data_IF_702730723983
#
_entry.id   IF_702730723983
#
_cell.length_a   1.000
_cell.length_b   1.000
_cell.length_c   1.000
_cell.angle_alpha   90.00
_cell.angle_beta   90.00
_cell.angle_gamma   90.00
#
_symmetry.space_group_name_H-M   'P 1'
#
loop_
_entity.id
_entity.type
_entity.pdbx_description
1 polymer ?
#
# COMPACT_ATOMS: atom_id res chain seq x y z
N UNK A 1 6.48 13.81 21.32
CA UNK A 1 5.73 12.47 21.20
C UNK A 1 4.59 12.10 21.76
N UNK A 2 3.41 12.52 21.26
CA UNK A 2 2.06 12.27 21.18
C UNK A 2 1.49 12.03 20.22
N UNK A 3 1.51 12.42 19.04
CA UNK A 3 0.68 12.55 18.06
C UNK A 3 1.07 11.63 16.89
N UNK A 4 1.30 10.53 17.56
CA UNK A 4 2.06 9.23 16.42
C UNK A 4 1.01 8.25 16.73
N UNK A 5 -0.03 8.30 16.24
CA UNK A 5 -0.76 7.11 15.93
C UNK A 5 -1.98 7.59 15.53
N UNK A 6 -2.16 7.97 13.89
CA UNK A 6 -3.24 7.89 13.04
C UNK A 6 -3.04 7.45 11.45
N UNK A 7 -1.78 7.08 11.44
CA UNK A 7 -1.57 5.88 10.07
C UNK A 7 -1.25 4.52 10.32
N UNK A 8 -2.74 3.67 10.28
CA UNK A 8 -3.08 2.24 9.88
C UNK A 8 -2.16 1.09 10.96
N UNK A 9 -3.00 1.39 12.56
CA UNK A 9 -3.52 0.48 13.08
C UNK A 9 -4.78 -0.32 12.70
N UNK A 10 -4.96 -1.85 11.84
CA UNK A 10 -5.94 -2.24 11.44
C UNK A 10 -5.79 -2.62 12.97
N UNK A 11 -6.48 -2.81 13.91
CA UNK A 11 -6.72 -3.79 15.22
C UNK A 11 -7.01 -5.28 14.63
N UNK A 12 -5.48 -5.75 14.49
CA UNK A 12 -6.05 -7.26 14.42
C UNK A 12 -6.05 -7.78 15.43
N UNK A 13 -6.87 -7.87 16.05
CA UNK A 13 -7.55 -8.93 17.70
C UNK A 13 -7.77 -10.60 17.00
N UNK A 14 -7.91 -10.41 15.86
CA UNK A 14 -8.32 -11.57 15.27
C UNK A 14 -7.97 -11.86 13.71
N UNK A 15 -6.86 -13.14 13.56
CA UNK A 15 -5.96 -13.30 12.38
C UNK A 15 -6.56 -14.05 11.04
N UNK A 16 -7.89 -12.68 11.04
CA UNK A 16 -8.54 -12.91 9.03
C UNK A 16 -8.82 -11.93 9.21
N UNK A 17 -8.16 -11.51 7.69
CA UNK A 17 -8.80 -10.62 6.84
C UNK A 17 -10.04 -10.66 6.27
N UNK A 18 -11.11 -10.67 6.37
CA UNK A 18 -12.29 -10.64 5.26
C UNK A 18 -12.45 -9.24 4.84
N UNK A 19 -12.20 -9.68 3.57
CA UNK A 19 -12.11 -9.34 2.68
C UNK A 19 -13.97 -9.57 1.91
N UNK A 20 -15.03 -9.26 2.50
CA UNK A 20 -16.14 -9.40 2.11
C UNK A 20 -16.25 -8.72 0.61
N UNK A 21 -17.04 -8.65 -0.13
CA UNK A 21 -17.51 -8.86 -1.84
C UNK A 21 -17.48 -7.60 -2.30
N UNK A 22 -16.78 -6.28 -1.19
CA UNK A 22 -17.42 -4.70 -1.42
C UNK A 22 -16.40 -3.86 -0.71
N UNK A 23 -15.54 -4.72 -0.52
CA UNK A 23 -14.11 -3.75 -0.04
C UNK A 23 -13.02 -3.61 -0.18
N UNK A 24 -12.63 -2.07 -0.83
CA UNK A 24 -11.17 -2.28 -1.60
C UNK A 24 -10.33 -2.11 -0.36
N UNK A 25 -9.31 -2.78 -0.31
CA UNK A 25 -8.25 -2.60 0.85
C UNK A 25 -6.78 -2.20 -0.43
N UNK A 26 -6.68 -0.92 0.33
CA UNK A 26 -5.16 -0.27 -0.09
C UNK A 26 -4.10 -0.54 1.37
N UNK A 27 -3.00 -0.77 1.35
CA UNK A 27 -2.29 -1.06 2.18
C UNK A 27 -0.87 -0.29 1.45
N UNK A 28 -0.44 0.75 2.28
CA UNK A 28 0.46 1.88 1.79
C UNK A 28 1.92 1.98 2.71
N UNK A 29 3.10 2.21 2.13
CA UNK A 29 3.96 1.98 2.80
C UNK A 29 5.34 3.24 2.33
N UNK A 30 5.97 3.42 3.55
CA UNK A 30 7.31 4.58 2.70
C UNK A 30 8.38 3.21 2.50
N UNK A 31 9.17 3.75 1.09
CA UNK A 31 10.35 3.04 1.39
C UNK A 31 11.48 3.09 2.33
N UNK A 32 11.46 4.38 2.90
CA UNK A 32 12.60 4.76 3.52
C UNK A 32 11.70 4.56 5.60
N UNK A 33 10.80 3.91 5.22
CA UNK A 33 10.29 4.06 6.68
C UNK A 33 11.05 2.52 7.52
N UNK A 34 11.52 2.71 8.77
CA UNK A 34 11.97 1.83 9.89
C UNK A 34 11.06 1.14 10.57
N UNK A 35 10.26 1.59 10.78
CA UNK A 35 9.18 1.97 12.03
C UNK A 35 8.35 0.32 11.41
N UNK A 36 7.36 0.73 10.23
CA UNK A 36 6.82 -0.01 9.60
C UNK A 36 7.40 -0.42 8.07
N UNK A 37 7.97 -1.00 8.21
CA UNK A 37 9.25 -1.13 6.55
C UNK A 37 8.50 -1.73 5.83
N UNK A 38 8.30 -1.63 4.52
CA UNK A 38 7.42 -2.09 3.55
C UNK A 38 7.97 -3.96 3.36
N UNK A 39 9.22 -3.87 3.38
CA UNK A 39 9.30 -5.51 3.75
C UNK A 39 8.77 -6.79 5.55
N UNK A 40 8.56 -5.91 6.14
CA UNK A 40 8.20 -6.50 6.81
C UNK A 40 6.40 -6.86 7.19
N UNK A 41 5.97 -5.56 6.09
CA UNK A 41 4.66 -6.11 5.81
C UNK A 41 4.22 -7.02 4.75
N UNK A 42 5.62 -6.79 3.77
CA UNK A 42 5.72 -7.90 2.54
C UNK A 42 5.45 -9.37 3.22
N UNK A 43 6.13 -9.64 4.30
CA UNK A 43 6.43 -10.89 5.01
C UNK A 43 5.28 -11.22 5.39
N UNK A 44 4.45 -10.22 6.13
CA UNK A 44 3.45 -10.79 6.91
C UNK A 44 1.96 -10.76 6.22
N UNK A 45 1.65 -10.21 5.30
CA UNK A 45 0.85 -10.55 4.52
C UNK A 45 0.53 -12.46 3.77
N UNK A 46 1.57 -12.94 3.43
CA UNK A 46 1.43 -14.02 3.67
C UNK A 46 1.15 -14.85 4.53
N UNK A 47 0.81 -14.99 6.07
CA UNK A 47 1.18 -15.63 6.71
C UNK A 47 0.17 -15.32 7.75
N UNK A 48 -0.67 -14.63 7.22
CA UNK A 48 -2.34 -14.03 7.22
C UNK A 48 -2.98 -15.13 6.36
N UNK A 49 -4.09 -15.75 7.18
CA UNK A 49 -5.30 -16.19 6.46
C UNK A 49 -6.25 -15.39 5.28
N UNK A 50 -6.01 -14.99 4.40
CA UNK A 50 -7.38 -14.01 3.64
C UNK A 50 -7.33 -14.76 1.99
N UNK A 51 -8.44 -14.40 1.41
CA UNK A 51 -8.80 -15.22 0.30
C UNK A 51 -7.38 -14.79 -1.19
N UNK A 52 -7.51 -13.63 -1.04
CA UNK A 52 -5.70 -13.99 -2.39
C UNK A 52 -4.65 -14.12 -1.68
N UNK A 53 -4.13 -14.51 -0.35
CA UNK A 53 -2.85 -14.52 -0.30
C UNK A 53 -1.76 -15.86 -0.86
N UNK A 54 -2.27 -16.29 -1.83
CA UNK A 54 -2.40 -17.50 -2.68
C UNK A 54 -1.71 -16.45 -3.88
N UNK A 55 -2.61 -15.78 -4.70
CA UNK A 55 -2.56 -14.61 -5.46
C UNK A 55 -1.63 -13.52 -5.15
N UNK A 56 -1.54 -12.95 -3.97
CA UNK A 56 -0.39 -12.06 -3.71
C UNK A 56 1.17 -11.99 -3.86
N UNK A 57 1.45 -14.18 -3.28
CA UNK A 57 2.64 -14.45 -3.44
C UNK A 57 2.89 -14.41 -4.79
N UNK A 58 1.82 -14.84 -5.80
CA UNK A 58 2.39 -14.80 -7.21
C UNK A 58 2.62 -13.48 -7.93
N UNK A 59 1.77 -12.49 -7.21
CA UNK A 59 1.59 -11.44 -7.87
C UNK A 59 2.91 -10.57 -8.52
N UNK A 60 3.26 -10.24 -9.26
CA UNK A 60 4.11 -8.80 -9.69
C UNK A 60 4.04 -7.71 -9.19
N UNK A 61 5.53 -6.94 -9.16
CA UNK A 61 4.88 -5.48 -8.82
C UNK A 61 4.99 -4.69 -9.98
N UNK A 62 4.85 -4.12 -10.30
CA UNK A 62 4.77 -3.04 -11.61
C UNK A 62 5.54 -1.38 -10.51
N UNK A 63 5.94 -0.55 -11.50
CA UNK A 63 6.02 0.53 -11.25
C UNK A 63 5.17 1.46 -11.61
N UNK A 64 4.65 2.62 -10.69
CA UNK A 64 3.81 3.42 -10.96
C UNK A 64 4.66 4.83 -11.14
N UNK A 65 3.99 5.85 -11.95
CA UNK A 65 4.27 7.29 -12.27
C UNK A 65 3.18 8.48 -12.10
N UNK A 66 3.44 9.25 -11.22
CA UNK A 66 2.34 10.05 -11.95
C UNK A 66 1.98 10.55 -13.05
N UNK A 67 2.55 11.05 -13.52
CA UNK A 67 2.42 11.36 -15.14
C UNK A 67 3.14 10.40 -15.74
N UNK A 68 2.60 9.49 -16.90
CA UNK A 68 3.02 8.45 -18.25
C UNK A 68 4.86 8.85 -18.42
N UNK A 69 4.71 10.23 -18.55
CA UNK A 69 6.10 11.01 -19.37
C UNK A 69 7.13 11.63 -18.24
N UNK A 70 6.92 10.98 -16.60
CA UNK A 70 7.77 11.57 -15.46
C UNK A 70 9.11 10.33 -15.90
N UNK A 71 9.99 11.31 -15.45
CA UNK A 71 11.42 10.43 -16.02
C UNK A 71 11.66 9.65 -14.47
N UNK A 72 11.16 10.36 -13.07
CA UNK A 72 10.83 9.16 -12.10
C UNK A 72 9.49 8.45 -12.05
N UNK A 73 10.10 7.19 -11.16
CA UNK A 73 9.05 6.91 -10.27
C UNK A 73 8.75 6.60 -9.28
N UNK A 74 7.44 7.13 -9.14
CA UNK A 74 6.74 7.86 -8.24
C UNK A 74 6.76 6.01 -6.78
N UNK A 75 6.29 5.21 -7.49
CA UNK A 75 6.65 3.95 -6.46
C UNK A 75 6.48 2.66 -6.96
N UNK A 76 5.95 1.41 -6.38
CA UNK A 76 5.87 0.48 -6.55
C UNK A 76 4.46 -0.08 -6.51
N UNK A 77 3.70 -0.82 -7.09
CA UNK A 77 2.36 -1.80 -6.74
C UNK A 77 2.02 -2.69 -7.09
N UNK A 78 2.06 -3.41 -6.25
CA UNK A 78 0.96 -5.06 -6.55
C UNK A 78 -0.35 -5.09 -6.44
N UNK A 79 -1.24 -5.11 -7.43
CA UNK A 79 -2.61 -5.74 -7.05
C UNK A 79 -3.08 -6.95 -6.89
N UNK A 80 -4.37 -7.34 -6.65
CA UNK A 80 -4.62 -8.32 -6.73
C UNK A 80 -5.89 -8.18 -6.44
N UNK A 81 -7.03 -8.77 -7.63
CA UNK A 81 -7.97 -7.95 -7.02
C UNK A 81 -8.33 -6.72 -6.59
N UNK A 82 -9.36 -6.94 -5.44
CA UNK A 82 -9.20 -5.76 -5.09
C UNK A 82 -8.55 -4.92 -3.83
N UNK A 83 -7.77 -5.87 -3.41
CA UNK A 83 -6.48 -5.71 -2.77
C UNK A 83 -5.31 -4.92 -3.47
N UNK A 84 -4.89 -3.88 -2.67
CA UNK A 84 -3.54 -3.10 -3.85
C UNK A 84 -2.77 -2.93 -2.09
N UNK A 85 -1.40 -3.19 -2.43
CA UNK A 85 -0.16 -2.97 -1.99
C UNK A 85 0.46 -2.00 -2.54
N UNK A 86 0.86 -0.62 -1.91
CA UNK A 86 1.69 0.43 -2.71
C UNK A 86 2.93 0.89 -1.81
N UNK A 87 4.38 1.04 -2.48
CA UNK A 87 5.17 1.27 -1.99
C UNK A 87 5.80 2.88 -2.71
N UNK A 88 5.60 3.79 -1.86
CA UNK A 88 6.38 5.07 -2.21
C UNK A 88 7.80 5.35 -2.35
N UNK A 89 8.55 5.59 -3.40
CA UNK A 89 9.87 5.85 -3.51
C UNK A 89 9.99 7.38 -2.82
N UNK A 90 11.10 7.20 -1.80
CA UNK A 90 11.80 8.50 -1.57
C UNK A 90 10.33 8.96 -0.16
N UNK A 91 9.43 7.84 0.27
CA UNK A 91 8.56 8.39 1.31
C UNK A 91 9.40 7.68 2.89
N UNK A 92 8.71 8.04 3.99
CA UNK A 92 9.40 7.91 5.36
C UNK A 92 7.87 6.79 6.13
N UNK A 93 7.86 7.66 7.38
CA UNK A 93 6.62 6.70 7.82
C UNK A 93 5.66 7.70 7.93
N UNK A 94 5.60 9.29 7.93
CA UNK A 94 4.37 9.69 7.27
C UNK A 94 4.41 10.46 6.29
N UNK A 95 4.02 9.73 5.15
CA UNK A 95 3.76 9.63 3.97
C UNK A 95 3.35 11.11 3.74
N UNK A 96 1.99 11.14 3.47
CA UNK A 96 1.99 12.93 3.08
C UNK A 96 2.37 13.96 3.30
N UNK A 97 3.13 13.51 4.65
CA UNK A 97 4.38 14.60 4.77
C UNK A 97 5.26 14.65 3.88
N UNK A 98 6.11 13.55 3.88
CA UNK A 98 7.05 13.23 3.23
C UNK A 98 7.17 13.37 1.69
N UNK A 99 5.81 12.69 0.99
CA UNK A 99 5.66 12.53 -0.44
C UNK A 99 4.69 13.03 -0.73
N UNK A 100 4.14 14.70 -0.62
CA UNK A 100 2.79 14.79 -0.62
C UNK A 100 1.43 14.58 -1.89
N UNK A 101 2.37 15.25 -3.11
CA UNK A 101 2.00 14.79 -4.33
C UNK A 101 1.42 13.03 -4.57
N UNK A 102 2.90 12.18 -4.69
CA UNK A 102 2.52 11.03 -4.52
C UNK A 102 1.54 10.53 -3.81
N UNK A 103 1.73 10.65 -2.60
CA UNK A 103 0.40 10.47 -1.60
C UNK A 103 -1.04 10.77 -1.94
N UNK A 104 -1.09 12.16 -2.50
CA UNK A 104 -2.41 12.48 -2.85
C UNK A 104 -2.76 11.45 -4.04
N UNK A 105 -2.03 11.64 -4.81
CA UNK A 105 -2.36 10.75 -6.53
C UNK A 105 -2.75 9.58 -6.07
N UNK A 106 -1.66 8.63 -5.33
CA UNK A 106 -2.61 7.34 -4.59
C UNK A 106 -3.37 7.40 -4.09
N UNK A 107 -4.36 8.13 -3.31
CA UNK A 107 -5.36 8.59 -2.46
C UNK A 107 -5.98 8.49 -3.81
N UNK A 108 -6.53 9.67 -4.75
CA UNK A 108 -7.10 9.73 -5.82
C UNK A 108 -7.28 9.10 -6.80
N UNK A 109 -6.51 7.54 -7.05
CA UNK A 109 -6.39 6.96 -8.07
C UNK A 109 -7.08 5.83 -6.95
N UNK A 110 -6.69 5.48 -5.97
CA UNK A 110 -7.53 4.43 -5.46
C UNK A 110 -9.21 4.64 -5.19
N UNK A 111 -9.87 6.16 -4.72
CA UNK A 111 -11.01 6.33 -4.37
C UNK A 111 -11.68 6.27 -6.10
N UNK A 112 -11.04 6.88 -7.37
CA UNK A 112 -11.20 7.22 -8.57
C UNK A 112 -11.53 5.62 -9.34
N UNK A 113 -11.17 5.02 -9.31
CA UNK A 113 -11.31 3.63 -9.47
C UNK A 113 -10.54 3.71 -11.01
N UNK A 114 -9.83 4.44 -10.77
CA UNK A 114 -8.90 4.63 -12.26
C UNK A 114 -7.97 3.72 -12.20
N UNK A 115 -7.59 3.38 -10.95
CA UNK A 115 -5.99 2.51 -10.88
C UNK A 115 -5.22 2.88 -10.79
N UNK A 116 -3.80 2.34 -10.92
CA UNK A 116 -2.45 2.74 -11.42
C UNK A 116 -1.49 2.41 -12.34
N UNK A 117 -2.59 1.90 -13.15
CA UNK A 117 -1.94 1.41 -14.86
C UNK A 117 -2.36 2.22 -15.39
#
# INVERSE_FOLDING_TARGET
IPYLCFSLFLFCTHTHIYTHTHTQVLIYSGQLDVIVAAPLTERFLPTVNWTGADEFNKASRFHWKIQPEDTEVAGYVRQVGEFYQVIIRGGGHILPYDQPQRSFDMIDRFLSTQGFI
#
